data_IF_838300512878
#
_entry.id   IF_838300512878
#
_cell.length_a   1.000
_cell.length_b   1.000
_cell.length_c   1.000
_cell.angle_alpha   90.00
_cell.angle_beta   90.00
_cell.angle_gamma   90.00
#
_symmetry.space_group_name_H-M   'P 1'
#
loop_
_entity.id
_entity.type
_entity.pdbx_description
1 polymer ?
#
# COMPACT_ATOMS: atom_id res chain seq x y z
N UNK A 1 22.42 26.14 -12.43
CA UNK A 1 23.09 25.34 -11.09
C UNK A 1 22.63 24.70 -10.17
N UNK A 2 20.84 25.66 -9.89
CA UNK A 2 20.42 24.53 -9.06
C UNK A 2 19.30 22.86 -9.46
N UNK A 3 19.28 23.43 -10.67
CA UNK A 3 18.52 22.25 -11.28
C UNK A 3 19.26 21.18 -11.13
N UNK A 4 20.86 21.12 -11.55
CA UNK A 4 21.33 19.79 -11.51
C UNK A 4 20.98 18.89 -10.17
N UNK A 5 20.73 19.76 -8.91
CA UNK A 5 21.09 19.03 -7.44
C UNK A 5 19.34 18.60 -7.83
N UNK A 6 18.62 18.46 -8.08
CA UNK A 6 17.17 18.14 -7.62
C UNK A 6 17.27 16.61 -8.14
N UNK A 7 17.71 16.12 -9.41
CA UNK A 7 18.28 15.24 -10.30
C UNK A 7 18.57 14.44 -9.59
N UNK A 8 20.20 15.46 -8.40
CA UNK A 8 20.37 14.67 -8.03
C UNK A 8 20.46 13.87 -6.49
N UNK A 9 18.99 14.78 -5.72
CA UNK A 9 18.60 13.79 -4.50
C UNK A 9 17.81 12.69 -4.69
N UNK A 10 16.94 12.63 -5.65
CA UNK A 10 16.19 11.34 -6.08
C UNK A 10 17.19 9.99 -6.55
N UNK A 11 18.26 10.15 -7.45
CA UNK A 11 19.59 9.73 -7.77
C UNK A 11 20.28 9.23 -6.33
N UNK A 12 20.28 9.84 -5.62
CA UNK A 12 20.95 9.54 -3.93
C UNK A 12 20.77 8.41 -3.20
N UNK A 13 18.82 8.56 -3.07
CA UNK A 13 18.39 7.61 -2.73
C UNK A 13 18.47 6.42 -3.38
N UNK A 14 17.84 6.64 -4.70
CA UNK A 14 18.29 5.28 -5.43
C UNK A 14 19.81 4.80 -5.88
N UNK A 15 20.91 5.66 -5.47
CA UNK A 15 22.18 4.96 -5.55
C UNK A 15 22.38 4.56 -4.12
N UNK A 16 22.02 5.20 -3.16
CA UNK A 16 22.08 4.48 -1.81
C UNK A 16 21.48 3.38 -2.07
N UNK A 17 20.51 3.00 -2.32
CA UNK A 17 19.77 1.71 -2.53
C UNK A 17 20.37 0.21 -3.70
N UNK A 18 21.38 1.48 -4.56
CA UNK A 18 21.96 0.62 -5.35
C UNK A 18 23.37 0.15 -5.13
N UNK A 19 23.89 0.97 -4.06
CA UNK A 19 24.90 0.90 -3.40
C UNK A 19 24.83 -0.53 -2.57
N UNK A 20 23.30 -0.67 -1.47
CA UNK A 20 22.92 -2.36 -1.34
C UNK A 20 23.05 -3.07 -2.48
N UNK A 21 22.34 -2.82 -3.60
CA UNK A 21 22.11 -3.84 -4.59
C UNK A 21 24.31 -4.36 -5.18
N UNK A 22 24.80 -3.33 -5.17
CA UNK A 22 26.14 -4.05 -5.68
C UNK A 22 26.79 -4.72 -4.67
N UNK A 23 26.49 -4.61 -3.23
CA UNK A 23 27.21 -5.63 -2.57
C UNK A 23 26.57 -6.73 -2.48
N UNK A 24 25.16 -6.91 -2.88
CA UNK A 24 24.17 -8.05 -3.02
C UNK A 24 24.83 -8.65 -3.83
N UNK A 25 25.14 -8.36 -5.44
CA UNK A 25 25.49 -8.22 -6.48
C UNK A 25 27.11 -9.40 -6.42
N UNK A 26 27.52 -8.80 -5.62
CA UNK A 26 29.01 -9.06 -4.69
C UNK A 26 28.93 -10.93 -4.40
N UNK A 27 27.46 -10.85 -3.55
CA UNK A 27 27.60 -12.02 -3.32
C UNK A 27 26.73 -13.02 -4.08
N UNK A 28 26.10 -12.50 -4.89
CA UNK A 28 25.62 -13.60 -5.55
C UNK A 28 26.70 -13.95 -7.15
N UNK A 29 27.19 -13.25 -7.44
CA UNK A 29 28.79 -13.65 -8.41
C UNK A 29 29.63 -14.89 -7.39
N UNK A 30 29.41 -14.58 -6.13
CA UNK A 30 30.37 -15.51 -5.29
C UNK A 30 29.22 -17.02 -5.23
N UNK A 31 27.71 -16.91 -5.47
CA UNK A 31 26.80 -18.11 -5.08
C UNK A 31 27.05 -18.55 -7.08
N UNK A 32 27.70 -17.64 -7.43
CA UNK A 32 27.45 -18.43 -9.41
C UNK A 32 28.60 -19.50 -9.20
N UNK A 33 29.73 -19.58 -8.37
CA UNK A 33 30.86 -20.76 -8.28
C UNK A 33 30.11 -21.82 -8.22
N UNK A 34 29.75 -22.81 -8.76
CA UNK A 34 29.94 -24.26 -8.84
C UNK A 34 30.64 -25.20 -7.35
N UNK A 35 31.88 -24.66 -6.98
CA UNK A 35 32.62 -24.98 -6.15
C UNK A 35 32.37 -24.53 -4.90
N UNK A 36 31.96 -23.56 -5.01
CA UNK A 36 31.50 -22.85 -3.38
C UNK A 36 30.36 -23.18 -2.96
N UNK A 37 29.29 -23.26 -4.16
CA UNK A 37 28.25 -23.83 -3.92
C UNK A 37 28.01 -25.22 -3.55
N UNK A 38 28.62 -25.97 -4.52
CA UNK A 38 28.76 -27.62 -3.60
C UNK A 38 29.53 -27.71 -2.29
N UNK A 39 30.52 -26.39 -1.44
CA UNK A 39 31.12 -26.75 -0.59
C UNK A 39 29.81 -26.32 0.47
N UNK A 40 29.85 -25.54 0.32
CA UNK A 40 28.30 -24.43 0.97
C UNK A 40 27.42 -25.41 1.70
N UNK A 41 26.74 -26.30 0.22
CA UNK A 41 25.51 -27.31 0.00
C UNK A 41 26.05 -28.29 1.13
N UNK A 42 27.17 -29.31 0.69
CA UNK A 42 28.16 -30.27 1.82
C UNK A 42 27.61 -29.82 3.19
N UNK A 43 28.30 -28.46 3.65
CA UNK A 43 27.75 -28.35 5.19
C UNK A 43 26.66 -27.87 5.39
N UNK A 44 25.88 -26.85 4.70
CA UNK A 44 24.28 -26.59 4.79
C UNK A 44 23.44 -28.19 4.97
N UNK A 45 23.63 -28.74 4.14
CA UNK A 45 23.02 -29.96 4.57
C UNK A 45 23.11 -30.65 5.22
N UNK A 46 23.99 -30.49 6.77
CA UNK A 46 24.42 -31.33 8.08
C UNK A 46 23.43 -30.01 8.90
N UNK A 47 22.63 -28.86 8.60
CA UNK A 47 22.49 -27.80 9.29
C UNK A 47 21.03 -27.42 9.04
N UNK A 48 20.02 -27.93 8.06
CA UNK A 48 18.98 -27.62 7.65
C UNK A 48 17.76 -28.28 9.13
N UNK A 49 17.44 -27.09 9.44
CA UNK A 49 16.17 -27.69 10.74
C UNK A 49 16.00 -27.03 11.74
N UNK A 50 17.59 -26.54 12.70
CA UNK A 50 17.45 -26.27 13.97
C UNK A 50 18.84 -25.10 14.17
N UNK A 51 18.59 -24.09 14.35
CA UNK A 51 19.36 -22.59 14.63
C UNK A 51 20.30 -22.47 15.71
N UNK A 52 20.10 -24.51 16.62
CA UNK A 52 20.81 -24.52 17.56
C UNK A 52 21.86 -25.07 17.72
N UNK A 53 22.07 -26.05 17.15
CA UNK A 53 23.29 -26.86 17.40
C UNK A 53 24.75 -26.68 16.75
N UNK A 54 24.83 -26.09 15.74
CA UNK A 54 25.81 -26.09 15.57
C UNK A 54 26.37 -24.40 16.76
N UNK A 55 25.80 -23.33 16.78
CA UNK A 55 26.20 -22.36 17.64
C UNK A 55 26.48 -22.71 19.34
N UNK A 56 25.59 -23.88 19.64
CA UNK A 56 26.00 -24.95 20.93
C UNK A 56 27.19 -25.54 20.65
N UNK A 57 27.56 -25.85 19.37
CA UNK A 57 28.70 -26.80 19.61
C UNK A 57 30.06 -25.89 19.32
N UNK A 58 29.87 -24.86 19.20
CA UNK A 58 31.28 -23.78 18.84
C UNK A 58 32.00 -23.74 19.95
N UNK A 59 33.43 -24.02 20.36
CA UNK A 59 33.61 -23.22 20.95
C UNK A 59 33.90 -22.44 21.73
N UNK A 60 34.23 -22.28 22.61
CA UNK A 60 33.50 -21.05 23.90
C UNK A 60 34.23 -19.88 23.27
N UNK A 61 35.67 -19.74 22.71
CA UNK A 61 36.35 -18.58 22.47
C UNK A 61 36.24 -17.89 20.79
N UNK A 62 35.23 -19.32 20.06
CA UNK A 62 34.49 -18.58 19.10
C UNK A 62 33.70 -18.31 19.18
N UNK A 63 32.39 -18.86 20.29
CA UNK A 63 31.07 -17.90 20.63
C UNK A 63 31.40 -16.45 21.14
N UNK A 64 32.53 -16.13 21.96
CA UNK A 64 32.57 -14.78 22.06
C UNK A 64 33.53 -14.25 21.45
N UNK A 65 33.87 -14.37 20.47
CA UNK A 65 33.82 -13.87 19.18
C UNK A 65 32.96 -13.22 17.85
N UNK A 66 32.13 -14.07 18.14
CA UNK A 66 30.60 -14.35 17.32
C UNK A 66 29.62 -13.18 18.43
N UNK A 67 29.89 -13.09 19.72
CA UNK A 67 29.23 -12.23 20.42
C UNK A 67 30.03 -10.86 20.12
N UNK A 68 31.08 -10.57 20.25
CA UNK A 68 31.89 -9.66 20.00
C UNK A 68 31.10 -8.49 18.42
N UNK A 69 31.33 -10.31 17.45
CA UNK A 69 30.62 -9.47 16.10
C UNK A 69 28.96 -9.09 16.39
N UNK A 70 28.25 -9.47 16.97
CA UNK A 70 26.94 -9.48 17.43
C UNK A 70 26.82 -7.80 18.02
N UNK A 71 27.77 -7.37 19.10
CA UNK A 71 27.91 -6.02 19.38
C UNK A 71 28.27 -4.85 18.43
N UNK A 72 28.81 -5.51 17.56
CA UNK A 72 29.41 -4.71 16.05
C UNK A 72 28.25 -4.23 15.43
N UNK A 73 27.77 -5.44 15.20
CA UNK A 73 26.51 -5.11 14.59
C UNK A 73 25.35 -4.49 15.20
N UNK A 74 25.09 -4.55 16.23
CA UNK A 74 24.24 -3.69 16.92
C UNK A 74 24.77 -1.74 16.84
N UNK A 75 26.38 -1.84 16.97
CA UNK A 75 26.65 -0.32 16.35
C UNK A 75 26.35 0.22 15.17
N UNK A 76 26.30 -0.49 14.01
CA UNK A 76 26.27 -0.39 12.65
C UNK A 76 24.05 0.12 13.03
N UNK A 77 23.63 -0.64 13.60
CA UNK A 77 22.17 -0.70 13.42
C UNK A 77 22.03 1.01 13.88
N UNK A 78 23.02 1.50 15.04
CA UNK A 78 22.95 2.78 15.40
C UNK A 78 23.14 3.93 14.58
N UNK A 79 24.27 3.30 13.38
CA UNK A 79 24.96 4.40 12.55
C UNK A 79 23.69 4.56 11.88
N UNK A 80 22.69 3.34 11.41
CA UNK A 80 21.62 3.41 10.23
C UNK A 80 20.90 4.32 10.94
N UNK A 81 20.37 3.98 12.01
CA UNK A 81 19.27 4.93 13.04
C UNK A 81 19.97 6.40 12.32
N UNK A 82 21.18 7.06 12.65
CA UNK A 82 21.09 8.11 12.38
C UNK A 82 21.18 8.86 11.27
N UNK A 83 22.09 7.61 10.22
CA UNK A 83 21.69 8.17 8.72
C UNK A 83 20.23 8.18 8.22
N UNK A 84 18.90 7.32 8.54
CA UNK A 84 17.58 6.98 8.44
C UNK A 84 17.15 8.84 9.22
N UNK A 85 17.32 9.43 10.36
CA UNK A 85 17.47 10.67 10.60
C UNK A 85 17.39 11.75 10.13
N UNK A 86 18.79 11.61 9.22
CA UNK A 86 19.38 12.27 8.22
C UNK A 86 18.55 12.56 6.86
N UNK A 87 18.35 11.64 6.70
CA UNK A 87 17.31 11.54 5.01
C UNK A 87 15.93 12.15 5.99
N UNK A 88 15.51 11.79 6.97
CA UNK A 88 13.85 12.66 7.33
C UNK A 88 14.21 14.00 7.19
N UNK A 89 15.08 14.69 7.89
CA UNK A 89 15.42 16.01 7.70
C UNK A 89 15.99 16.65 6.33
N UNK A 90 15.95 15.69 5.58
CA UNK A 90 16.62 16.02 4.39
C UNK A 90 14.76 15.93 3.40
N UNK A 91 13.88 15.04 3.20
CA UNK A 91 13.07 15.15 3.01
C UNK A 91 11.88 16.26 3.64
N UNK A 92 11.83 16.64 4.83
CA UNK A 92 11.75 17.75 5.35
C UNK A 92 11.72 18.87 4.17
N UNK A 93 13.31 19.43 4.18
CA UNK A 93 14.12 20.35 3.59
C UNK A 93 13.29 19.99 2.25
N UNK A 94 13.45 19.40 1.22
CA UNK A 94 12.77 19.06 -0.31
C UNK A 94 11.47 19.22 -0.20
N UNK A 95 10.81 18.85 0.61
CA UNK A 95 8.99 18.80 1.14
C UNK A 95 8.55 20.70 0.99
N UNK A 96 9.07 21.18 1.62
CA UNK A 96 8.88 22.70 1.47
C UNK A 96 9.51 23.21 0.17
N UNK A 97 10.10 22.57 -0.63
CA UNK A 97 10.18 22.86 -2.03
C UNK A 97 9.24 22.00 -3.17
N UNK A 98 8.92 21.58 -2.81
CA UNK A 98 7.49 20.93 -3.70
C UNK A 98 6.23 21.48 -3.12
N UNK A 99 6.19 22.19 -2.16
CA UNK A 99 4.89 22.52 -1.45
C UNK A 99 4.39 23.84 -2.36
N UNK A 100 5.27 24.75 -2.82
CA UNK A 100 4.72 25.34 -3.89
C UNK A 100 4.16 25.00 -5.20
N UNK A 101 4.66 23.96 -5.37
CA UNK A 101 4.72 22.96 -6.63
C UNK A 101 3.04 22.33 -6.52
N UNK A 102 3.01 21.36 -5.68
CA UNK A 102 1.47 21.27 -5.20
C UNK A 102 0.46 22.21 -4.78
N UNK A 103 1.14 23.51 -4.14
CA UNK A 103 -0.29 24.61 -4.28
C UNK A 103 -0.31 25.09 -5.56
N UNK A 104 0.22 24.94 -6.66
CA UNK A 104 0.06 25.03 -8.26
C UNK A 104 -0.46 24.41 -8.53
N UNK A 105 -0.41 23.06 -8.21
CA UNK A 105 -1.38 22.18 -8.98
C UNK A 105 -3.04 21.98 -8.23
N UNK A 106 -3.13 21.97 -7.06
CA UNK A 106 -4.30 22.24 -6.24
C UNK A 106 -5.43 23.57 -6.78
N UNK A 107 -4.24 24.77 -7.42
CA UNK A 107 -4.79 25.90 -7.71
C UNK A 107 -5.40 25.78 -9.47
N UNK A 108 -4.92 24.92 -9.93
CA UNK A 108 -5.64 24.58 -11.46
C UNK A 108 -6.52 23.89 -11.39
N UNK A 109 -6.17 22.49 -10.41
CA UNK A 109 -7.04 21.44 -10.11
C UNK A 109 -8.41 22.14 -9.80
N UNK A 110 -8.80 23.38 -9.01
CA UNK A 110 -9.67 23.84 -8.12
C UNK A 110 -10.19 25.19 -9.78
N UNK A 111 -9.38 25.26 -10.60
CA UNK A 111 -9.35 26.58 -11.61
C UNK A 111 -9.88 27.93 -10.90
N UNK A 112 -8.61 27.79 -9.50
CA UNK A 112 -8.09 29.13 -8.95
C UNK A 112 -7.23 29.97 -9.74
N UNK A 113 -6.49 29.21 -10.45
CA UNK A 113 -5.28 29.88 -11.79
C UNK A 113 -5.78 28.95 -12.97
N UNK A 114 -5.93 29.81 -13.94
CA UNK A 114 -5.96 29.43 -15.08
C UNK A 114 -4.50 29.18 -15.93
N UNK A 115 -3.70 27.56 -15.88
CA UNK A 115 -2.62 28.11 -17.19
C UNK A 115 -2.16 28.75 -18.12
N UNK A 116 -0.90 29.08 -18.69
CA UNK A 116 -0.59 30.31 -19.48
C UNK A 116 -0.37 29.39 -20.82
N UNK A 117 -1.17 29.49 -22.07
CA UNK A 117 -0.15 28.19 -23.07
C UNK A 117 1.04 27.53 -23.30
N UNK A 118 2.01 28.92 -22.74
CA UNK A 118 3.17 28.17 -22.64
C UNK A 118 3.35 27.26 -21.79
N UNK A 119 2.78 27.40 -20.21
CA UNK A 119 3.02 26.23 -19.11
C UNK A 119 1.81 24.49 -19.66
N UNK A 120 0.85 24.75 -20.75
CA UNK A 120 0.44 23.38 -21.77
C UNK A 120 1.50 23.15 -22.51
N UNK A 121 2.30 24.04 -22.68
CA UNK A 121 3.14 23.04 -23.58
C UNK A 121 4.27 22.21 -22.72
N UNK A 122 4.27 20.78 -23.04
CA UNK A 122 5.41 19.94 -22.40
C UNK A 122 6.32 20.22 -23.61
N UNK A 123 7.35 20.68 -22.83
CA UNK A 123 8.76 20.83 -23.45
C UNK A 123 9.34 19.40 -23.08
N UNK A 124 9.24 18.39 -24.38
CA UNK A 124 10.40 17.64 -23.74
C UNK A 124 11.63 18.33 -24.42
N UNK A 125 12.73 17.70 -22.67
CA UNK A 125 14.20 18.07 -23.39
C UNK A 125 14.62 17.40 -24.81
N UNK A 126 15.32 17.69 -25.56
CA UNK A 126 15.65 17.70 -27.01
C UNK A 126 16.78 16.00 -27.06
N UNK A 127 16.46 15.73 -25.91
CA UNK A 127 17.24 13.99 -26.07
C UNK A 127 16.35 12.95 -25.62
N UNK A 128 15.14 13.19 -25.65
CA UNK A 128 14.13 11.89 -25.11
C UNK A 128 13.08 12.21 -26.36
N UNK A 129 13.78 12.78 -27.40
CA UNK A 129 13.06 12.43 -28.79
C UNK A 129 12.86 10.82 -29.16
N UNK A 130 12.73 9.71 -28.18
CA UNK A 130 12.87 8.28 -28.87
C UNK A 130 11.58 7.91 -27.90
N UNK A 131 10.94 8.21 -27.72
CA UNK A 131 9.10 7.67 -27.10
C UNK A 131 7.59 8.22 -27.98
N UNK A 132 8.22 8.93 -29.39
CA UNK A 132 7.36 9.61 -30.08
C UNK A 132 6.06 8.89 -30.74
N UNK A 133 5.80 7.51 -30.17
CA UNK A 133 4.91 7.16 -30.35
C UNK A 133 3.37 7.25 -29.32
N UNK A 134 3.48 7.74 -28.17
CA UNK A 134 2.21 7.81 -27.89
C UNK A 134 2.23 9.41 -27.70
N UNK A 135 2.83 10.61 -27.95
CA UNK A 135 2.26 11.51 -28.44
C UNK A 135 1.65 11.94 -29.58
N UNK A 136 1.78 10.87 -30.82
CA UNK A 136 0.95 10.74 -31.68
C UNK A 136 -0.83 10.54 -31.47
N UNK A 137 -0.53 9.40 -30.70
CA UNK A 137 -2.14 8.90 -30.50
C UNK A 137 -2.59 10.17 -29.84
N UNK A 138 -2.15 10.78 -28.66
CA UNK A 138 -2.80 11.87 -27.47
C UNK A 138 -2.80 13.28 -28.19
N UNK A 139 -2.59 13.48 -29.42
CA UNK A 139 -2.65 14.51 -30.55
C UNK A 139 -3.86 14.13 -31.29
N UNK A 140 -4.02 12.66 -31.45
CA UNK A 140 -5.01 12.19 -32.75
C UNK A 140 -6.31 12.32 -31.93
N UNK A 141 -6.63 11.64 -30.43
CA UNK A 141 -7.42 12.03 -29.50
C UNK A 141 -7.73 13.41 -29.34
N UNK A 142 -7.00 14.31 -28.95
CA UNK A 142 -7.34 15.58 -29.07
C UNK A 142 -7.93 16.20 -30.17
N UNK A 143 -7.33 16.03 -31.29
CA UNK A 143 -7.94 16.43 -32.65
C UNK A 143 -9.33 16.27 -33.07
N UNK A 144 -9.55 14.54 -32.42
CA UNK A 144 -10.51 13.89 -32.67
C UNK A 144 -11.64 14.41 -31.81
N UNK A 145 -11.45 14.49 -30.52
CA UNK A 145 -12.64 15.41 -29.55
C UNK A 145 -13.07 17.28 -30.00
N UNK A 146 -11.99 17.36 -30.50
CA UNK A 146 -12.21 19.16 -31.15
C UNK A 146 -13.42 19.13 -32.50
N UNK A 147 -13.31 17.87 -33.18
CA UNK A 147 -14.31 17.75 -34.57
C UNK A 147 -15.59 17.32 -33.87
N UNK A 148 -15.26 17.32 -32.51
CA UNK A 148 -16.84 16.77 -32.44
C UNK A 148 -17.95 16.93 -31.22
N UNK A 149 -17.66 18.79 -30.58
CA UNK A 149 -18.67 19.04 -29.76
C UNK A 149 -18.21 20.94 -29.77
N UNK A 150 -19.12 21.15 -31.19
CA UNK A 150 -19.88 22.05 -30.63
C UNK A 150 -21.18 21.80 -30.29
N UNK A 151 -21.24 21.71 -28.41
CA UNK A 151 -22.72 21.68 -27.85
C UNK A 151 -21.92 22.29 -26.78
N UNK A 152 -22.63 23.85 -26.41
CA UNK A 152 -22.74 24.52 -25.16
C UNK A 152 -22.58 23.31 -24.01
N UNK A 153 -21.34 22.98 -23.56
CA UNK A 153 -21.04 22.91 -22.28
C UNK A 153 -20.51 24.26 -21.32
N UNK A 154 -21.80 23.84 -20.46
CA UNK A 154 -20.81 24.84 -19.08
C UNK A 154 -19.40 25.14 -18.83
N UNK A 155 -18.69 26.00 -19.20
CA UNK A 155 -16.88 25.66 -18.72
C UNK A 155 -17.35 25.04 -17.55
N UNK A 156 -16.38 23.68 -17.63
CA UNK A 156 -15.65 23.20 -16.52
C UNK A 156 -15.32 23.61 -15.48
N UNK A 157 -15.29 24.12 -14.19
CA UNK A 157 -14.42 24.83 -13.16
C UNK A 157 -13.43 23.67 -12.70
N UNK A 158 -12.36 23.67 -13.28
CA UNK A 158 -10.93 23.14 -12.61
C UNK A 158 -11.24 21.46 -12.96
N UNK A 159 -10.77 20.61 -12.97
CA UNK A 159 -10.53 19.47 -13.31
C UNK A 159 -11.33 18.54 -12.26
N UNK A 160 -13.11 18.18 -12.51
CA UNK A 160 -13.74 17.78 -11.77
C UNK A 160 -12.75 15.87 -11.78
N UNK A 161 -13.09 15.57 -10.47
CA UNK A 161 -13.23 14.26 -9.86
C UNK A 161 -11.68 13.99 -10.07
N UNK A 162 -10.47 14.59 -10.04
CA UNK A 162 -9.36 14.61 -10.13
C UNK A 162 -8.79 13.07 -9.19
N UNK A 163 -9.05 14.05 -7.83
CA UNK A 163 -8.63 12.71 -7.13
C UNK A 163 -9.52 11.59 -6.91
N UNK A 164 -10.62 11.44 -7.29
CA UNK A 164 -11.60 10.46 -7.52
C UNK A 164 -10.83 9.50 -8.61
N UNK A 165 -10.49 9.92 -9.81
CA UNK A 165 -10.25 9.32 -10.70
C UNK A 165 -8.45 8.55 -10.34
N UNK A 166 -8.12 9.55 -9.42
CA UNK A 166 -6.48 9.15 -9.40
C UNK A 166 -6.84 7.76 -8.56
N UNK A 167 -7.82 7.82 -7.19
CA UNK A 167 -8.00 6.64 -6.44
C UNK A 167 -8.68 5.60 -7.47
N UNK A 168 -9.21 5.73 -8.15
CA UNK A 168 -10.07 4.36 -9.46
C UNK A 168 -9.11 3.51 -10.45
N UNK A 169 -8.23 4.66 -10.55
CA UNK A 169 -6.74 4.20 -11.12
C UNK A 169 -5.72 3.27 -10.43
N UNK A 170 -5.64 3.54 -9.29
CA UNK A 170 -4.88 2.78 -8.66
C UNK A 170 -5.38 1.68 -8.01
N UNK A 171 -5.01 0.59 -8.04
CA UNK A 171 -5.79 -1.12 -7.61
C UNK A 171 -5.79 -0.74 -6.00
N UNK A 172 -4.80 -0.37 -5.21
CA UNK A 172 -4.34 -0.44 -3.47
C UNK A 172 -5.64 0.08 -3.31
N UNK A 173 -5.68 1.47 -3.90
CA UNK A 173 -7.17 2.53 -3.19
C UNK A 173 -8.23 2.00 -3.86
N UNK A 174 -8.56 1.75 -5.15
CA UNK A 174 -9.87 1.07 -5.88
C UNK A 174 -10.61 0.51 -4.76
N UNK A 175 -9.61 -0.76 -4.63
CA UNK A 175 -10.20 -1.84 -3.55
C UNK A 175 -10.62 -1.42 -2.29
N UNK A 176 -10.56 -0.60 -1.84
CA UNK A 176 -10.85 0.12 -0.62
C UNK A 176 -12.33 0.99 -0.40
N UNK A 177 -12.30 1.03 -2.10
CA UNK A 177 -13.85 2.26 -2.22
C UNK A 177 -15.08 1.77 -2.45
N UNK A 178 -16.09 1.86 -1.91
CA UNK A 178 -17.23 1.42 -2.01
C UNK A 178 -18.50 2.98 -2.99
N UNK A 179 -19.16 2.06 -3.86
CA UNK A 179 -20.23 2.88 -4.59
C UNK A 179 -21.06 3.80 -3.43
N UNK A 180 -20.74 4.48 -2.58
CA UNK A 180 -21.27 5.56 -1.65
C UNK A 180 -20.52 6.16 -1.28
N UNK A 181 -19.48 5.90 -1.67
CA UNK A 181 -17.97 6.78 -1.11
C UNK A 181 -17.77 7.29 -1.93
N UNK A 182 -17.92 7.50 -3.42
CA UNK A 182 -17.45 8.00 -4.21
C UNK A 182 -18.38 9.50 -4.60
N UNK A 183 -19.36 9.74 -4.38
CA UNK A 183 -20.17 11.08 -4.69
C UNK A 183 -19.50 11.83 -3.31
N UNK A 184 -18.95 11.32 -2.43
CA UNK A 184 -18.04 12.14 -1.32
C UNK A 184 -16.81 12.28 -1.63
N UNK A 185 -16.17 11.39 -2.49
CA UNK A 185 -14.43 12.00 -2.82
C UNK A 185 -14.58 12.81 -4.16
N UNK A 186 -15.93 13.32 -4.88
CA UNK A 186 -15.88 14.25 -5.32
C UNK A 186 -16.06 15.70 -4.85
N UNK A 187 -15.81 15.88 -3.95
CA UNK A 187 -15.62 16.73 -3.27
C UNK A 187 -14.31 16.70 -2.71
N UNK A 188 -13.75 16.24 -2.40
CA UNK A 188 -12.04 15.87 -2.78
C UNK A 188 -10.86 16.55 -3.64
N UNK A 189 -10.20 17.80 -2.84
CA UNK A 189 -9.91 19.23 -3.74
C UNK A 189 -8.20 18.78 -3.17
N UNK A 190 -8.26 18.37 -2.28
CA UNK A 190 -6.17 18.47 -2.58
C UNK A 190 -6.00 16.93 -1.58
N UNK A 191 -4.57 16.57 -1.31
CA UNK A 191 -4.14 16.10 -0.64
C UNK A 191 -2.59 15.96 -0.42
N UNK A 192 -2.32 16.71 1.01
CA UNK A 192 -1.24 17.58 1.14
C UNK A 192 -0.86 16.17 2.26
N UNK A 193 0.53 16.09 2.20
CA UNK A 193 1.71 15.35 3.02
C UNK A 193 2.32 16.73 4.27
N UNK A 194 2.06 16.48 5.01
CA UNK A 194 2.45 17.37 6.39
C UNK A 194 3.80 16.40 7.64
N UNK A 195 5.06 16.65 7.53
CA UNK A 195 5.97 16.31 8.13
C UNK A 195 5.67 16.87 9.92
N UNK A 196 6.19 16.08 10.65
CA UNK A 196 6.60 16.51 12.10
C UNK A 196 7.68 18.02 11.79
N UNK A 197 7.62 18.79 12.75
CA UNK A 197 8.07 19.73 13.12
C UNK A 197 9.84 19.41 13.36
N UNK A 198 10.61 20.38 13.43
CA UNK A 198 12.05 20.05 13.73
C UNK A 198 12.35 19.73 15.46
N UNK A 199 12.44 18.41 15.85
CA UNK A 199 12.76 17.90 17.03
C UNK A 199 11.40 17.80 17.82
N UNK A 200 10.42 17.20 16.88
CA UNK A 200 9.54 16.30 17.63
C UNK A 200 9.38 14.85 16.79
N UNK A 201 8.78 13.89 17.58
CA UNK A 201 8.98 12.53 16.97
C UNK A 201 8.45 12.35 15.74
N UNK A 202 9.44 11.84 15.13
CA UNK A 202 9.23 11.76 13.31
C UNK A 202 7.77 10.81 12.98
N UNK A 203 7.22 11.67 12.36
CA UNK A 203 6.12 11.60 11.68
C UNK A 203 5.65 12.43 10.63
N UNK A 204 4.64 11.82 10.10
CA UNK A 204 4.02 12.49 8.86
C UNK A 204 2.36 12.66 8.98
N UNK A 205 1.95 13.59 8.34
CA UNK A 205 0.12 13.88 8.19
C UNK A 205 0.01 13.44 7.34
N UNK A 206 -1.18 12.90 6.80
CA UNK A 206 -2.26 12.73 5.69
C UNK A 206 -3.14 13.81 5.74
N UNK A 207 -3.33 15.17 5.00
CA UNK A 207 -4.67 15.67 4.62
C UNK A 207 -5.31 15.89 3.62
N UNK A 208 -6.58 15.58 3.90
CA UNK A 208 -7.79 15.28 2.61
C UNK A 208 -8.32 16.59 2.85
N UNK A 209 -7.89 17.24 2.07
CA UNK A 209 -9.05 18.56 1.94
C UNK A 209 -10.21 18.80 1.28
N UNK A 210 -11.38 18.74 1.60
CA UNK A 210 -12.54 18.76 1.16
C UNK A 210 -13.59 19.78 0.86
N UNK A 211 -13.99 20.44 0.22
CA UNK A 211 -14.92 21.29 -0.54
C UNK A 211 -16.06 20.88 0.84
N UNK A 212 -16.90 22.25 1.28
CA UNK A 212 -18.16 22.45 1.68
C UNK A 212 -19.22 21.48 1.14
N UNK A 213 -19.46 20.06 1.84
CA UNK A 213 -20.75 19.11 0.95
C UNK A 213 -21.36 18.89 1.96
N UNK A 214 -22.07 17.94 1.70
CA UNK A 214 -23.63 17.36 2.31
C UNK A 214 -23.39 16.40 3.25
N UNK A 215 -22.30 15.96 3.35
CA UNK A 215 -22.04 14.50 3.92
C UNK A 215 -21.37 14.80 5.58
N UNK A 216 -20.39 15.96 5.74
CA UNK A 216 -19.77 16.17 7.00
C UNK A 216 -19.53 17.72 6.93
N UNK A 217 -19.44 17.92 8.41
CA UNK A 217 -18.92 19.62 8.75
C UNK A 217 -17.53 19.68 8.13
N UNK A 218 -16.85 18.84 8.45
CA UNK A 218 -14.92 19.04 8.33
C UNK A 218 -15.02 19.44 7.14
N UNK A 219 -13.54 20.35 6.90
CA UNK A 219 -13.13 20.85 5.93
C UNK A 219 -11.61 20.04 5.59
N UNK A 220 -11.42 19.43 6.38
CA UNK A 220 -9.67 18.84 6.39
C UNK A 220 -10.22 17.49 6.93
N UNK A 221 -9.67 16.05 6.49
CA UNK A 221 -9.69 15.07 7.36
C UNK A 221 -8.26 14.41 7.42
N UNK A 222 -7.88 13.83 8.45
CA UNK A 222 -6.38 14.02 8.89
C UNK A 222 -6.26 12.78 9.13
N UNK A 223 -4.92 12.06 8.53
CA UNK A 223 -4.21 10.73 9.31
C UNK A 223 -2.72 10.81 9.54
N UNK A 224 -2.44 10.30 10.65
CA UNK A 224 -1.30 10.67 11.20
C UNK A 224 -0.22 9.30 11.52
N UNK A 225 0.71 8.78 10.84
CA UNK A 225 1.66 7.98 11.00
C UNK A 225 2.67 8.46 11.83
N UNK A 226 3.17 7.97 13.20
CA UNK A 226 4.25 7.80 13.73
C UNK A 226 5.17 6.80 13.10
N UNK A 227 6.48 7.42 13.46
CA UNK A 227 7.40 6.64 12.85
C UNK A 227 8.53 6.55 13.96
N UNK A 228 9.29 5.02 14.04
CA UNK A 228 10.61 5.19 14.52
C UNK A 228 11.77 4.65 13.90
N UNK A 229 13.12 5.28 14.14
CA UNK A 229 14.24 5.19 13.55
C UNK A 229 15.52 4.43 14.19
N UNK A 230 15.28 4.37 16.01
CA UNK A 230 15.71 4.01 16.43
C UNK A 230 15.90 2.57 16.90
N UNK A 231 16.94 1.52 16.70
CA UNK A 231 16.85 0.34 16.94
C UNK A 231 16.16 -0.22 17.96
N UNK A 232 15.48 -1.08 18.37
CA UNK A 232 14.55 -1.55 20.07
C UNK A 232 15.68 -2.31 20.63
N UNK A 233 15.69 -1.74 21.67
CA UNK A 233 16.87 -2.60 22.72
C UNK A 233 16.57 -3.74 23.32
N UNK A 234 15.22 -4.46 22.84
CA UNK A 234 15.15 -5.78 23.11
C UNK A 234 15.54 -6.69 21.97
N UNK A 235 15.17 -6.32 20.83
CA UNK A 235 15.71 -6.57 19.42
C UNK A 235 16.05 -5.78 18.67
N UNK A 236 17.51 -5.53 18.28
CA UNK A 236 18.46 -4.99 17.83
C UNK A 236 18.93 -4.89 16.34
N UNK A 237 18.49 -6.71 16.02
CA UNK A 237 18.83 -6.42 15.08
C UNK A 237 17.83 -7.05 14.12
N UNK A 238 16.08 -6.81 14.11
CA UNK A 238 15.17 -6.37 13.83
C UNK A 238 15.31 -5.24 12.93
N UNK A 239 15.81 -4.15 13.03
CA UNK A 239 15.72 -2.80 12.86
C UNK A 239 16.34 -2.67 10.95
N UNK A 240 15.35 -2.35 10.14
CA UNK A 240 15.49 -2.26 8.60
C UNK A 240 15.53 -0.75 8.40
N UNK A 241 15.52 -0.03 9.03
CA UNK A 241 14.81 1.66 8.77
C UNK A 241 13.72 1.73 9.29
N UNK A 242 12.92 3.14 8.51
CA UNK A 242 12.34 3.80 9.88
C UNK A 242 11.26 2.97 9.72
N UNK A 243 10.33 2.80 10.54
CA UNK A 243 8.93 1.77 10.99
C UNK A 243 7.88 2.90 11.27
N UNK A 244 6.63 2.85 10.51
CA UNK A 244 5.15 3.11 10.96
C UNK A 244 4.72 2.51 12.54
N UNK A 245 5.12 2.84 13.98
CA UNK A 245 4.56 1.99 14.80
C UNK A 245 3.07 2.25 15.33
N UNK A 246 2.37 3.71 14.75
CA UNK A 246 1.15 3.26 14.68
C UNK A 246 0.88 4.82 14.01
N UNK A 247 -0.67 4.52 14.00
CA UNK A 247 -1.39 5.51 12.88
C UNK A 247 -2.62 5.98 13.95
N UNK A 248 -3.26 7.22 13.67
CA UNK A 248 -3.98 8.33 14.55
C UNK A 248 -4.90 8.75 13.26
N UNK A 249 -6.45 7.83 13.16
CA UNK A 249 -7.22 8.96 12.35
C UNK A 249 -7.77 10.52 12.63
N UNK A 250 -8.88 10.70 12.28
CA UNK A 250 -9.60 11.76 13.19
C UNK A 250 -10.64 11.25 12.84
N UNK A 251 -11.96 12.41 14.04
CA UNK A 251 -13.55 12.16 14.04
C UNK A 251 -13.84 12.27 12.63
N UNK A 252 -14.63 11.76 11.80
CA UNK A 252 -15.86 11.82 10.57
C UNK A 252 -17.06 13.32 11.27
N UNK A 253 -17.18 14.42 11.53
CA UNK A 253 -18.60 15.04 12.01
C UNK A 253 -19.68 14.58 10.47
N UNK A 254 -20.12 13.67 10.28
CA UNK A 254 -20.78 13.24 9.88
C UNK A 254 -22.26 14.33 10.19
N UNK A 255 -22.92 14.39 8.92
CA UNK A 255 -24.29 15.20 9.19
C UNK A 255 -25.36 13.80 8.93
N UNK A 256 -26.86 14.39 9.93
CA UNK A 256 -27.36 13.37 10.33
C UNK A 256 -28.02 12.22 9.05
N UNK A 257 -27.90 11.35 8.75
CA UNK A 257 -28.15 9.87 7.96
C UNK A 257 -27.07 9.90 6.63
N UNK A 258 -25.94 11.03 6.78
CA UNK A 258 -24.82 10.50 5.45
C UNK A 258 -23.76 10.15 5.85
N UNK A 259 -23.49 8.94 7.59
CA UNK A 259 -22.73 8.22 7.60
C UNK A 259 -22.98 6.99 6.86
N UNK A 260 -21.85 6.93 6.14
CA UNK A 260 -21.62 5.18 4.84
C UNK A 260 -20.65 4.73 5.80
N UNK A 261 -19.87 4.94 7.00
CA UNK A 261 -19.61 3.77 7.39
C UNK A 261 -20.39 2.89 8.23
N UNK A 262 -21.71 3.00 8.39
CA UNK A 262 -22.41 2.63 9.12
C UNK A 262 -23.90 1.87 8.55
N UNK A 263 -24.26 1.14 8.82
CA UNK A 263 -25.35 0.39 8.21
C UNK A 263 -26.86 -0.08 8.58
N UNK A 264 -27.54 0.99 8.91
CA UNK A 264 -29.28 0.45 10.06
C UNK A 264 -29.65 -0.34 9.32
N UNK A 265 -29.79 -1.36 10.09
CA UNK A 265 -30.64 -2.64 10.29
C UNK A 265 -31.81 -2.47 10.93
N UNK A 266 -33.36 -2.89 10.41
CA UNK A 266 -34.40 -2.51 10.55
C UNK A 266 -34.75 -4.16 11.10
N UNK A 267 -34.74 -4.61 12.43
CA UNK A 267 -34.99 -5.99 12.87
C UNK A 267 -36.77 -5.91 13.56
N UNK A 268 -37.55 -6.47 12.91
CA UNK A 268 -38.62 -6.69 13.91
C UNK A 268 -38.56 -7.84 14.99
N UNK A 269 -39.05 -7.06 16.06
CA UNK A 269 -38.78 -8.31 17.22
C UNK A 269 -40.59 -8.19 17.83
N UNK A 270 -40.99 -9.42 17.47
CA UNK A 270 -42.45 -10.00 17.92
C UNK A 270 -42.58 -9.92 19.83
N UNK A 271 -43.40 -9.54 20.55
CA UNK A 271 -42.86 -9.63 22.16
C UNK A 271 -43.79 -11.10 21.94
N UNK A 272 -43.05 -12.29 22.49
CA UNK A 272 -43.52 -13.20 22.97
C UNK A 272 -44.90 -13.22 23.89
N UNK A 273 -46.08 -13.12 23.70
CA UNK A 273 -47.46 -13.24 24.74
C UNK A 273 -48.55 -11.70 23.92
N UNK A 274 -47.48 -10.92 23.42
CA UNK A 274 -48.90 -9.62 23.18
C UNK A 274 -49.00 -9.33 21.89
N UNK A 275 -48.41 -10.18 20.91
CA UNK A 275 -48.55 -10.40 19.52
C UNK A 275 -48.05 -8.82 18.83
N UNK A 276 -47.55 -8.20 19.35
CA UNK A 276 -47.41 -6.48 18.92
C UNK A 276 -46.01 -6.25 18.38
N UNK A 277 -45.72 -6.23 17.17
CA UNK A 277 -44.34 -6.24 16.60
C UNK A 277 -43.77 -4.96 16.97
N UNK A 278 -42.58 -4.81 17.89
CA UNK A 278 -41.69 -3.49 17.31
C UNK A 278 -40.51 -3.94 16.51
N UNK A 279 -40.63 -2.50 15.45
CA UNK A 279 -39.28 -2.44 15.11
C UNK A 279 -37.90 -1.89 15.74
N UNK A 280 -37.12 -2.50 15.81
CA UNK A 280 -35.83 -2.04 16.34
C UNK A 280 -34.64 -1.44 15.41
N UNK A 281 -34.43 -0.21 15.45
CA UNK A 281 -32.96 -0.26 14.56
C UNK A 281 -31.80 -0.25 15.26
N UNK A 282 -31.08 -1.17 14.67
CA UNK A 282 -29.67 -1.99 15.23
C UNK A 282 -28.69 -1.38 13.79
N UNK A 283 -27.72 -0.35 14.37
CA UNK A 283 -26.44 -0.04 13.78
C UNK A 283 -25.50 -0.85 13.30
N UNK A 284 -24.87 -1.18 12.44
CA UNK A 284 -23.99 -2.15 11.90
C UNK A 284 -22.73 -1.11 11.30
N UNK A 285 -21.25 -2.05 11.65
CA UNK A 285 -20.20 -1.47 10.79
C UNK A 285 -20.93 -1.90 9.20
N UNK A 286 -20.29 -0.83 8.54
CA UNK A 286 -20.46 -1.05 6.72
C UNK A 286 -18.93 -0.30 6.64
N UNK A 287 -18.40 -1.62 5.27
CA UNK A 287 -17.48 -1.44 4.60
C UNK A 287 -17.60 0.18 3.81
N UNK A 288 -16.48 0.84 3.94
CA UNK A 288 -16.60 2.08 2.88
C UNK A 288 -14.58 2.69 3.74
N UNK A 289 -14.32 3.54 2.52
CA UNK A 289 -13.19 3.75 2.56
C UNK A 289 -12.75 4.69 3.81
N UNK A 290 -13.94 5.66 4.48
CA UNK A 290 -13.89 6.51 5.12
C UNK A 290 -13.85 5.82 6.94
N UNK A 291 -13.52 4.57 6.66
CA UNK A 291 -12.91 3.74 7.99
C UNK A 291 -11.55 3.80 8.05
N UNK A 292 -10.92 4.20 6.98
CA UNK A 292 -9.22 4.63 7.07
C UNK A 292 -9.13 5.85 8.02
N UNK A 293 -9.78 7.01 8.55
CA UNK A 293 -9.78 7.32 9.68
C UNK A 293 -10.31 7.60 10.70
N UNK A 294 -10.45 6.28 10.88
CA UNK A 294 -10.57 5.52 12.18
C UNK A 294 -10.10 3.96 12.26
N UNK A 295 -8.61 4.31 12.52
CA UNK A 295 -8.09 2.73 12.62
C UNK A 295 -8.09 2.06 13.79
N UNK A 296 -8.34 1.19 13.98
CA UNK A 296 -8.35 0.31 15.07
C UNK A 296 -7.47 0.80 15.89
N UNK A 297 -7.70 1.38 17.24
CA UNK A 297 -6.99 1.28 18.44
C UNK A 297 -7.24 0.06 19.29
N UNK A 298 -5.80 0.41 19.58
CA UNK A 298 -4.82 -0.72 20.23
C UNK A 298 -5.49 -1.22 21.36
N UNK A 299 -6.00 -2.30 21.82
CA UNK A 299 -5.46 -3.16 22.87
C UNK A 299 -4.46 -3.74 22.12
N UNK A 300 -3.63 -4.08 23.56
CA UNK A 300 -2.25 -5.10 23.72
C UNK A 300 -2.24 -6.31 22.90
N UNK A 301 -3.06 -6.81 22.21
CA UNK A 301 -3.37 -7.79 21.90
C UNK A 301 -4.38 -7.29 20.54
N UNK A 302 -3.77 -7.33 19.51
CA UNK A 302 -4.82 -6.91 18.42
C UNK A 302 -5.32 -8.51 18.04
N UNK A 303 -5.79 -8.84 17.39
CA UNK A 303 -6.24 -10.24 16.60
C UNK A 303 -5.52 -10.23 15.22
N UNK A 304 -5.21 -11.59 14.69
CA UNK A 304 -4.56 -12.22 13.64
C UNK A 304 -5.19 -10.47 12.50
N UNK A 305 -6.64 -10.52 12.69
CA UNK A 305 -7.41 -10.23 11.69
C UNK A 305 -7.05 -8.37 11.69
N UNK A 306 -7.01 -7.57 12.67
CA UNK A 306 -6.74 -6.75 13.36
C UNK A 306 -5.33 -6.12 13.05
N UNK A 307 -4.60 -6.69 13.21
CA UNK A 307 -3.11 -6.41 12.17
C UNK A 307 -2.87 -6.83 10.98
N UNK A 308 -3.30 -7.67 10.38
CA UNK A 308 -3.52 -7.57 9.00
C UNK A 308 -4.17 -6.12 8.47
N UNK A 309 -5.32 -5.96 8.97
CA UNK A 309 -5.85 -4.39 8.40
C UNK A 309 -4.80 -3.37 9.10
N UNK A 310 -4.25 -3.22 9.63
CA UNK A 310 -3.26 -2.38 10.62
C UNK A 310 -2.03 -2.42 9.19
N UNK A 311 -1.86 -3.48 8.89
CA UNK A 311 -0.36 -3.66 7.71
C UNK A 311 -0.54 -2.97 6.72
N UNK A 312 -1.88 -3.38 6.17
CA UNK A 312 -2.61 -2.46 4.88
C UNK A 312 -2.50 -1.22 5.03
N UNK A 313 -3.01 -0.68 6.21
CA UNK A 313 -3.47 0.51 6.46
C UNK A 313 -2.13 1.23 6.42
N UNK A 314 -0.78 1.03 7.16
CA UNK A 314 0.46 1.56 6.72
C UNK A 314 0.70 1.26 5.55
N UNK A 315 0.96 0.48 4.60
CA UNK A 315 1.37 0.35 3.16
C UNK A 315 0.44 1.61 2.27
N UNK A 316 -0.62 1.68 2.69
CA UNK A 316 -1.88 2.76 1.87
C UNK A 316 -1.11 3.99 2.14
N UNK A 317 -0.80 4.28 4.01
CA UNK A 317 -0.69 5.32 4.21
C UNK A 317 1.17 6.30 3.55
N UNK A 318 2.27 5.30 3.26
CA UNK A 318 3.17 5.07 2.74
C UNK A 318 3.02 5.44 1.40
N UNK A 319 2.08 4.55 0.65
CA UNK A 319 2.14 4.79 -0.95
C UNK A 319 1.46 5.87 -1.27
N UNK A 320 0.54 6.78 -0.46
CA UNK A 320 -0.25 7.84 -0.66
C UNK A 320 0.67 9.18 -0.41
N UNK A 321 1.92 8.98 0.88
CA UNK A 321 2.91 9.84 0.89
C UNK A 321 3.71 9.65 -0.61
N UNK A 322 4.70 8.62 -0.46
CA UNK A 322 5.74 8.48 -1.28
C UNK A 322 5.60 8.57 -3.31
N UNK A 323 4.23 7.85 -3.39
CA UNK A 323 3.82 7.93 -4.99
C UNK A 323 3.05 8.59 -5.52
N UNK A 324 1.60 8.46 -4.73
CA UNK A 324 0.36 9.09 -5.12
C UNK A 324 0.61 10.88 -4.91
N UNK A 325 0.76 11.16 -4.26
CA UNK A 325 1.16 12.80 -3.70
C UNK A 325 1.74 13.69 -4.42
N UNK A 326 3.09 12.95 -4.85
CA UNK A 326 3.80 13.36 -5.67
C UNK A 326 3.87 13.07 -7.07
N UNK A 327 2.90 12.22 -7.71
CA UNK A 327 3.01 11.77 -9.11
C UNK A 327 0.87 11.50 -9.86
N UNK A 328 0.75 12.53 -8.71
CA UNK A 328 -0.82 12.60 -8.90
C UNK A 328 -1.40 12.32 -9.65
N UNK A 329 -0.92 13.36 -11.13
CA UNK A 329 -1.33 13.97 -12.41
C UNK A 329 -0.63 12.44 -13.37
N UNK A 330 0.18 11.60 -13.22
CA UNK A 330 -0.08 10.66 -13.66
C UNK A 330 -0.64 9.30 -13.50
N UNK A 331 -0.71 9.19 -11.96
CA UNK A 331 -1.82 8.61 -11.68
C UNK A 331 -3.65 8.94 -12.42
N UNK A 332 -3.60 9.98 -12.79
CA UNK A 332 -4.87 10.90 -13.48
C UNK A 332 -5.15 10.47 -14.85
N UNK A 333 -3.67 10.41 -15.40
CA UNK A 333 -3.42 10.28 -16.58
C UNK A 333 -3.79 8.96 -17.55
N UNK A 334 -2.95 7.35 -16.26
CA UNK A 334 -3.24 6.47 -16.29
C UNK A 334 -1.79 6.45 -16.40
N UNK A 335 -0.75 6.84 -16.88
CA UNK A 335 0.79 6.65 -17.57
C UNK A 335 1.51 5.74 -16.32
N UNK A 336 1.17 6.44 -14.84
CA UNK A 336 1.72 5.65 -14.05
C UNK A 336 0.83 4.00 -13.60
N UNK A 337 -0.19 4.05 -14.19
CA UNK A 337 -0.40 2.40 -14.02
C UNK A 337 0.55 1.51 -14.33
N UNK A 338 0.94 1.41 -15.97
CA UNK A 338 1.76 0.35 -16.51
C UNK A 338 3.32 0.28 -15.54
N UNK A 339 3.67 1.42 -14.83
CA UNK A 339 4.87 1.47 -13.84
C UNK A 339 4.62 0.71 -13.40
N UNK A 340 3.55 0.38 -12.31
CA UNK A 340 3.53 -0.41 -11.03
C UNK A 340 3.36 -1.62 -11.25
N UNK A 341 2.80 -1.78 -12.57
CA UNK A 341 3.25 -3.48 -12.67
C UNK A 341 4.28 -4.20 -12.59
N UNK A 342 5.35 -3.44 -12.94
CA UNK A 342 6.90 -3.37 -12.72
C UNK A 342 7.86 -3.28 -11.37
N UNK A 343 6.91 -2.78 -10.55
CA UNK A 343 7.74 -2.25 -9.49
C UNK A 343 6.88 -3.20 -7.94
N UNK A 344 5.74 -3.83 -8.48
CA UNK A 344 5.19 -4.70 -7.43
C UNK A 344 6.09 -5.77 -7.16
N UNK A 345 6.96 -5.62 -8.24
CA UNK A 345 7.88 -6.98 -7.44
C UNK A 345 8.97 -5.58 -6.64
N UNK A 346 9.76 -4.95 -6.86
CA UNK A 346 10.39 -4.03 -6.45
C UNK A 346 10.06 -3.57 -4.81
N UNK A 347 8.50 -3.28 -4.74
CA UNK A 347 7.88 -3.16 -3.25
C UNK A 347 7.66 -4.55 -2.19
N UNK A 348 8.09 -5.51 -3.26
CA UNK A 348 7.84 -6.51 -2.81
C UNK A 348 9.09 -7.11 -1.77
N UNK A 349 10.51 -6.44 -2.36
CA UNK A 349 11.55 -6.52 -1.61
C UNK A 349 11.67 -6.24 -0.32
N UNK A 350 10.89 -5.23 0.34
CA UNK A 350 10.80 -5.11 2.00
C UNK A 350 9.79 -5.83 2.06
N UNK A 351 8.87 -6.85 1.66
CA UNK A 351 7.99 -8.01 2.35
C UNK A 351 8.42 -9.19 2.20
N UNK A 352 9.37 -10.08 1.33
CA UNK A 352 9.62 -10.99 1.10
C UNK A 352 10.86 -10.82 2.69
N UNK A 353 10.11 -11.59 3.84
CA UNK A 353 10.48 -12.26 4.51
C UNK A 353 9.63 -13.62 5.66
N UNK A 354 8.21 -13.50 4.99
CA UNK A 354 7.46 -14.65 5.57
C UNK A 354 7.10 -15.44 4.08
N UNK A 355 7.92 -16.86 3.99
CA UNK A 355 7.34 -17.59 3.40
C UNK A 355 7.46 -18.74 4.08
N UNK A 356 6.15 -18.98 5.49
CA UNK A 356 5.94 -19.71 5.69
C UNK A 356 5.08 -20.83 5.11
N UNK A 357 5.64 -21.97 5.07
CA UNK A 357 5.41 -22.96 4.11
C UNK A 357 4.20 -24.18 4.24
N UNK A 358 3.17 -24.05 3.52
CA UNK A 358 2.22 -24.55 3.62
C UNK A 358 2.89 -26.13 3.90
N UNK A 359 2.42 -26.52 5.46
CA UNK A 359 2.68 -27.82 5.49
C UNK A 359 1.17 -28.55 5.76
N UNK A 360 1.23 -29.42 4.77
CA UNK A 360 -0.07 -30.74 5.00
C UNK A 360 0.39 -31.54 5.64
N UNK A 361 0.14 -31.49 6.99
CA UNK A 361 0.02 -32.88 7.93
C UNK A 361 -0.84 -33.36 7.88
N UNK A 362 -0.22 -34.44 6.84
CA UNK A 362 -0.87 -35.64 6.67
C UNK A 362 -0.38 -36.57 8.65
N UNK A 363 -1.53 -36.92 9.07
CA UNK A 363 -1.24 -37.57 10.47
C UNK A 363 -1.95 -38.71 9.98
N UNK A 364 -1.39 -39.73 9.51
CA UNK A 364 -1.78 -41.06 9.88
C UNK A 364 -0.64 -41.69 10.22
N UNK A 365 -0.67 -42.36 11.58
CA UNK A 365 -1.10 -43.34 12.24
C UNK A 365 -0.59 -43.38 14.05
N UNK A 366 -1.53 -43.80 14.68
CA UNK A 366 -1.44 -44.34 15.85
C UNK A 366 -2.01 -45.24 16.26
N UNK A 367 -2.17 -46.56 16.22
CA UNK A 367 -3.28 -47.34 16.48
C UNK A 367 -4.07 -47.34 17.77
N UNK A 368 -5.45 -47.77 18.29
CA UNK A 368 -5.77 -48.01 19.55
C UNK A 368 -6.45 -47.08 20.26
N UNK A 369 -7.30 -46.82 20.06
CA UNK A 369 -8.60 -46.03 20.71
C UNK A 369 -9.93 -45.44 20.93
N UNK A 370 -11.04 -46.60 21.08
CA UNK A 370 -11.90 -47.05 21.50
C UNK A 370 -12.73 -45.76 22.15
N UNK A 371 -13.92 -45.30 22.17
CA UNK A 371 -15.20 -45.24 22.89
C UNK A 371 -16.45 -45.08 21.76
N UNK A 372 -16.99 -46.23 21.72
CA UNK A 372 -18.24 -45.89 21.85
C UNK A 372 -19.44 -44.88 22.21
N UNK A 373 -20.08 -44.91 21.17
CA UNK A 373 -21.94 -44.76 21.26
C UNK A 373 -22.64 -43.71 20.38
N UNK A 374 -23.63 -44.08 19.49
CA UNK A 374 -25.16 -43.90 19.46
C UNK A 374 -24.91 -42.52 18.22
N UNK A 375 -25.18 -42.91 16.96
CA UNK A 375 -25.92 -42.82 15.76
C UNK A 375 -27.01 -41.71 16.19
N UNK A 376 -27.29 -40.67 14.75
CA UNK A 376 -28.32 -40.17 14.10
C UNK A 376 -27.88 -39.83 12.72
N UNK A 377 -29.11 -41.03 12.34
CA UNK A 377 -28.78 -40.78 10.58
C UNK A 377 -29.69 -39.42 9.59
N UNK A 378 -28.57 -39.10 8.89
CA UNK A 378 -29.68 -38.08 8.06
C UNK A 378 -28.52 -37.91 6.26
N UNK A 379 -29.84 -39.01 5.40
CA UNK A 379 -29.54 -39.18 3.73
C UNK A 379 -29.10 -37.61 2.95
N UNK A 380 -28.17 -38.06 2.33
CA UNK A 380 -28.16 -36.61 1.49
C UNK A 380 -28.33 -37.07 -0.16
N UNK A 381 -29.11 -36.52 -0.95
CA UNK A 381 -29.65 -36.72 -2.48
C UNK A 381 -28.35 -36.24 -3.17
N UNK A 382 -28.13 -37.11 -4.19
CA UNK A 382 -27.05 -36.24 -5.06
C UNK A 382 -27.87 -35.97 -6.92
N UNK A 383 -27.95 -35.07 -7.47
CA UNK A 383 -28.41 -34.77 -8.72
C UNK A 383 -26.80 -34.00 -9.64
N UNK A 384 -27.05 -35.12 -10.67
CA UNK A 384 -25.76 -35.03 -11.70
C UNK A 384 -26.25 -34.45 -12.86
N UNK A 385 -25.52 -33.05 -13.09
CA UNK A 385 -26.23 -32.35 -14.36
C UNK A 385 -24.90 -32.66 -15.65
N UNK A 386 -25.23 -33.24 -17.28
CA UNK A 386 -24.35 -33.42 -17.96
C UNK A 386 -23.82 -32.68 -18.89
N UNK A 387 -23.32 -31.83 -19.71
CA UNK A 387 -23.25 -31.68 -20.87
C UNK A 387 -22.20 -32.21 -21.65
N UNK A 388 -23.06 -31.68 -22.78
CA UNK A 388 -22.09 -33.19 -23.96
C UNK A 388 -21.67 -32.09 -24.82
N UNK A 389 -20.60 -31.76 -24.96
CA UNK A 389 -19.74 -30.98 -26.38
C UNK A 389 -19.56 -31.85 -27.39
N UNK A 390 -20.60 -31.52 -28.90
CA UNK A 390 -20.15 -32.40 -30.05
C UNK A 390 -19.18 -31.43 -30.89
N UNK A 391 -18.10 -32.14 -31.27
CA UNK A 391 -16.92 -32.07 -32.28
C UNK A 391 -17.17 -32.57 -33.71
N UNK A 392 -17.97 -31.76 -34.87
CA UNK A 392 -17.67 -32.49 -36.09
C UNK A 392 -16.49 -32.63 -37.06
N UNK A 393 -16.27 -33.79 -37.33
CA UNK A 393 -15.42 -34.09 -38.53
C UNK A 393 -15.81 -34.14 -39.63
N UNK A 394 -15.67 -33.65 -40.75
CA UNK A 394 -15.63 -33.83 -42.34
C UNK A 394 -15.27 -34.36 -42.75
N UNK A 395 -15.75 -35.75 -43.32
CA UNK A 395 -14.77 -36.15 -44.28
C UNK A 395 -15.36 -36.22 -45.75
N UNK A 396 -14.72 -36.37 -46.53
CA UNK A 396 -14.69 -36.38 -48.20
C UNK A 396 -15.07 -37.78 -48.48
N UNK A 397 -16.07 -37.97 -49.59
CA UNK A 397 -16.00 -39.20 -50.14
C UNK A 397 -15.71 -39.05 -51.77
N UNK A 398 -14.88 -40.32 -52.24
CA UNK A 398 -14.02 -40.17 -53.51
C UNK A 398 -14.28 -39.17 -54.52
#
# INVERSE_FOLDING_TARGET
DNTFMLLNGFNCLHIALLTVFSARQLTVQMMQNPQILAALQERLDGLNGSPSGYMESLPKIVKRRVNALKNLQVKCAHIEAKFYEEVHELERKYAALYQPLFDKRSDIVKAAYEPTDEECEWKADEEEELTVSKQDEMKEKAKLEEEKKDEEKEDPKGIPEFWLTVFKNVDLLSDMLQEHDEPILKHLQDIKVKFSDPGEPMSFTLEFHFEPNDFFTNTVLTKTYKMRSEPDESDPFSFDGPEIMCCTGCAIEWTKGKNVTLKTIKKKQKHKGRGTVRTVTKTVPNDSFFNFFTPPEGEKYLDEDSEAVLAADFEIGHFIRERIVPRAVLYFTGEAIEDDDDDRSSLKFCAVCVQEGEEEADEENDPEYDPKVRSHTHTHTHTHTHTHTHTHTHTLVS
#
